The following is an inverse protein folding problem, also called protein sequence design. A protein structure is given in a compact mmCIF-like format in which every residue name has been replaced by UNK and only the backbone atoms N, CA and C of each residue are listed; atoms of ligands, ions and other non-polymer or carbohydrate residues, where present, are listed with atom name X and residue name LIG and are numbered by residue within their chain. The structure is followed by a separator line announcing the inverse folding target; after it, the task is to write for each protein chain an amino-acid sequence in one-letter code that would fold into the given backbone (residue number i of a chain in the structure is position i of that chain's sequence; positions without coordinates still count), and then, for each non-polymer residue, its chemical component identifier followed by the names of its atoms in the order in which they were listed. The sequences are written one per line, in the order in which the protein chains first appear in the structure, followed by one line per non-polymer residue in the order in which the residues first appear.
data_IF_103581449437
#
_entry.id   IF_103581449437
#
_cell.length_a   1.000
_cell.length_b   1.000
_cell.length_c   1.000
_cell.angle_alpha   90.00
_cell.angle_beta   90.00
_cell.angle_gamma   90.00
#
_symmetry.space_group_name_H-M   'P 1'
#
loop_
_entity.id
_entity.type
_entity.pdbx_description
1 polymer ?
#
# COMPACT_ATOMS: atom_id res chain seq x y z
N UNK A 1 -16.02 -11.27 27.48
CA UNK A 1 -14.79 -11.55 28.29
C UNK A 1 -14.12 -10.68 27.44
N UNK A 2 -13.24 -9.69 27.51
CA UNK A 2 -12.20 -9.48 26.42
C UNK A 2 -11.30 -10.57 26.18
N UNK A 3 -10.72 -10.68 24.69
CA UNK A 3 -10.27 -12.02 24.38
C UNK A 3 -8.70 -11.20 24.63
N UNK A 4 -7.90 -12.63 25.21
CA UNK A 4 -6.52 -12.41 25.58
C UNK A 4 -5.62 -11.46 24.44
N UNK A 5 -5.18 -10.45 24.89
CA UNK A 5 -4.41 -9.57 23.62
C UNK A 5 -3.16 -10.97 23.62
N UNK A 6 -2.63 -11.08 22.44
CA UNK A 6 -1.71 -12.21 21.86
C UNK A 6 -0.24 -11.67 23.23
N UNK A 7 0.01 -12.33 24.22
CA UNK A 7 1.47 -12.07 24.77
C UNK A 7 2.62 -12.30 23.88
N UNK A 8 2.99 -11.58 23.36
CA UNK A 8 4.37 -11.71 22.96
C UNK A 8 5.32 -12.43 23.31
N UNK A 9 5.52 -11.78 24.68
CA UNK A 9 6.61 -12.23 25.23
C UNK A 9 6.29 -13.93 25.22
N UNK A 10 5.59 -14.86 25.13
CA UNK A 10 4.88 -16.21 25.02
C UNK A 10 5.16 -16.76 23.62
N UNK A 11 5.63 -15.63 22.76
CA UNK A 11 6.08 -16.40 21.32
C UNK A 11 7.58 -16.19 21.17
N UNK A 12 8.43 -15.73 22.34
CA UNK A 12 10.14 -15.64 21.92
C UNK A 12 10.50 -15.02 21.17
N UNK A 13 11.56 -14.45 20.98
CA UNK A 13 11.87 -13.71 20.21
C UNK A 13 13.32 -14.41 19.45
N UNK A 14 12.80 -14.36 17.87
CA UNK A 14 13.57 -15.37 17.13
C UNK A 14 14.45 -14.21 16.24
N UNK A 15 15.83 -14.47 16.07
CA UNK A 15 16.78 -13.07 15.39
C UNK A 15 17.63 -14.44 14.76
N UNK A 16 17.98 -14.62 13.62
CA UNK A 16 18.86 -15.49 12.50
C UNK A 16 19.60 -14.28 11.57
N UNK A 17 21.01 -14.70 11.49
CA UNK A 17 22.32 -14.33 10.88
C UNK A 17 21.90 -14.85 9.51
N UNK A 18 21.20 -15.53 8.91
CA UNK A 18 20.56 -16.46 7.85
C UNK A 18 19.30 -15.42 7.40
N UNK A 19 19.05 -14.20 7.83
CA UNK A 19 17.73 -13.32 7.26
C UNK A 19 17.69 -13.31 5.57
N UNK A 20 16.91 -13.29 5.25
CA UNK A 20 16.67 -12.87 3.34
C UNK A 20 17.58 -11.30 3.43
N UNK A 21 18.22 -10.99 2.30
CA UNK A 21 18.91 -9.23 2.43
C UNK A 21 17.79 -8.55 1.99
N UNK A 22 17.04 -9.27 1.09
CA UNK A 22 15.85 -7.92 0.95
C UNK A 22 14.68 -8.88 0.29
N UNK A 23 13.50 -8.57 0.04
CA UNK A 23 12.02 -8.97 -0.88
C UNK A 23 13.28 -8.90 -2.01
N UNK A 24 13.04 -9.83 -3.14
CA UNK A 24 13.37 -9.98 -4.54
C UNK A 24 12.29 -9.51 -5.55
N UNK A 25 11.37 -10.60 -5.63
CA UNK A 25 9.97 -9.86 -6.77
C UNK A 25 9.27 -10.41 -5.90
N UNK A 26 7.90 -9.98 -6.90
CA UNK A 26 6.86 -10.10 -6.84
C UNK A 26 6.38 -10.83 -8.00
N UNK A 27 5.55 -12.25 -8.05
CA UNK A 27 4.95 -12.98 -8.93
C UNK A 27 3.36 -13.15 -9.08
N UNK A 28 3.17 -12.18 -10.66
CA UNK A 28 1.82 -12.20 -10.47
C UNK A 28 1.14 -12.97 -11.81
N UNK A 29 0.33 -13.77 -11.12
CA UNK A 29 -0.42 -14.68 -12.55
C UNK A 29 -1.75 -14.10 -12.92
N UNK A 30 -1.82 -13.63 -14.31
CA UNK A 30 -2.87 -12.85 -14.76
C UNK A 30 -3.39 -13.29 -16.19
N UNK A 31 -4.43 -13.33 -16.28
CA UNK A 31 -5.13 -13.29 -17.74
C UNK A 31 -5.32 -12.13 -18.70
N UNK A 32 -5.22 -10.77 -17.88
CA UNK A 32 -5.33 -9.67 -18.06
C UNK A 32 -3.77 -8.97 -18.68
N UNK A 33 -3.17 -9.98 -18.92
CA UNK A 33 -1.58 -9.39 -19.32
C UNK A 33 -1.62 -8.43 -19.90
N UNK A 34 -1.52 -7.81 -20.39
CA UNK A 34 -1.88 -6.95 -21.02
C UNK A 34 -1.78 -4.87 -20.14
N UNK A 35 -2.87 -5.56 -19.31
CA UNK A 35 -3.42 -4.66 -18.38
C UNK A 35 -2.38 -4.33 -16.73
N UNK A 36 -2.14 -5.37 -16.76
CA UNK A 36 -1.41 -5.95 -15.32
C UNK A 36 -0.09 -5.13 -16.02
N UNK A 37 0.47 -5.41 -17.39
CA UNK A 37 1.97 -4.79 -17.84
C UNK A 37 1.67 -3.45 -17.37
N UNK A 38 0.84 -2.83 -17.89
CA UNK A 38 0.47 -1.19 -18.03
C UNK A 38 0.04 -0.71 -16.40
N UNK A 39 -0.34 -1.51 -15.90
CA UNK A 39 -0.94 -1.06 -13.77
C UNK A 39 0.29 -1.04 -13.35
N UNK A 40 1.48 -1.80 -13.51
CA UNK A 40 2.97 -2.09 -12.69
C UNK A 40 3.69 -0.85 -12.98
N UNK A 41 3.47 -0.81 -14.48
CA UNK A 41 4.56 0.43 -15.09
C UNK A 41 4.66 1.67 -14.90
N UNK A 42 2.96 1.82 -15.00
CA UNK A 42 2.49 3.39 -14.62
C UNK A 42 2.48 3.65 -13.09
N UNK A 43 1.86 2.21 -11.93
CA UNK A 43 2.47 2.39 -10.45
C UNK A 43 3.91 2.76 -10.27
N UNK A 44 4.91 2.17 -10.70
CA UNK A 44 6.28 2.21 -10.48
C UNK A 44 6.93 2.88 -11.31
N UNK A 45 6.50 3.09 -12.33
CA UNK A 45 7.37 3.79 -12.87
C UNK A 45 8.25 2.74 -13.68
N UNK A 46 8.44 1.61 -14.07
CA UNK A 46 9.00 0.46 -14.12
C UNK A 46 8.92 0.29 -15.56
N UNK A 47 10.49 0.32 -15.65
CA UNK A 47 11.12 -0.44 -17.08
C UNK A 47 10.96 -2.28 -17.09
N UNK A 48 10.53 -2.55 -18.74
CA UNK A 48 10.53 -3.81 -18.97
C UNK A 48 11.64 -4.76 -19.25
N UNK A 49 12.16 -5.26 -18.10
CA UNK A 49 13.68 -5.78 -18.64
C UNK A 49 13.36 -6.77 -19.30
N UNK A 50 12.51 -7.55 -19.95
CA UNK A 50 12.47 -8.70 -20.44
C UNK A 50 10.72 -9.15 -20.92
N UNK A 51 10.72 -8.97 -22.20
CA UNK A 51 9.04 -9.53 -22.17
C UNK A 51 8.86 -10.64 -23.40
N UNK A 52 7.69 -11.61 -23.91
CA UNK A 52 7.80 -12.49 -24.46
C UNK A 52 5.86 -12.42 -24.30
N UNK A 53 5.58 -13.70 -25.05
CA UNK A 53 4.18 -14.13 -25.23
C UNK A 53 3.73 -14.56 -24.31
N UNK A 54 4.53 -15.26 -23.08
CA UNK A 54 3.76 -15.82 -21.46
C UNK A 54 4.72 -15.19 -20.60
N UNK A 55 5.69 -14.29 -20.46
CA UNK A 55 6.29 -13.51 -19.37
C UNK A 55 6.79 -12.02 -19.59
N UNK A 56 6.29 -11.39 -18.65
CA UNK A 56 7.00 -9.81 -18.95
C UNK A 56 7.65 -9.61 -17.27
N UNK A 57 8.60 -9.44 -17.14
CA UNK A 57 9.81 -8.65 -16.12
C UNK A 57 9.92 -7.14 -16.42
N UNK A 58 9.55 -6.72 -14.97
CA UNK A 58 9.69 -5.07 -15.05
C UNK A 58 10.39 -5.12 -13.86
N UNK A 59 11.39 -3.80 -13.61
CA UNK A 59 12.18 -3.35 -12.38
C UNK A 59 12.14 -2.17 -12.16
N UNK A 60 12.24 -1.25 -11.43
CA UNK A 60 12.35 -0.18 -11.30
C UNK A 60 13.69 0.29 -10.62
N UNK A 61 14.67 -0.66 -10.19
CA UNK A 61 15.86 -0.07 -9.54
C UNK A 61 16.88 -1.61 -9.83
N UNK A 62 18.01 -1.54 -8.84
CA UNK A 62 19.40 -2.65 -9.53
C UNK A 62 18.65 -3.90 -9.21
N UNK A 63 17.76 -4.12 -9.07
CA UNK A 63 17.48 -5.53 -9.11
C UNK A 63 17.04 -6.03 -10.29
N UNK A 64 17.37 -7.27 -10.91
CA UNK A 64 16.98 -7.59 -11.98
C UNK A 64 15.48 -7.92 -13.03
N UNK A 65 15.03 -8.07 -11.94
CA UNK A 65 13.08 -7.49 -11.62
C UNK A 65 12.94 -7.36 -10.65
N UNK A 66 11.54 -6.42 -10.36
CA UNK A 66 10.96 -6.52 -8.94
C UNK A 66 9.64 -7.20 -9.02
N UNK A 67 8.94 -6.93 -10.46
CA UNK A 67 7.46 -8.22 -11.03
C UNK A 67 7.85 -9.04 -11.79
N UNK A 68 7.29 -9.82 -11.85
CA UNK A 68 7.36 -11.19 -13.19
C UNK A 68 5.90 -11.19 -13.13
N UNK A 69 5.07 -10.66 -14.55
CA UNK A 69 4.04 -10.73 -14.77
C UNK A 69 3.84 -11.79 -15.55
N UNK A 70 3.08 -13.32 -15.36
CA UNK A 70 2.89 -14.70 -16.18
C UNK A 70 1.51 -14.40 -16.89
N UNK A 71 1.00 -14.69 -18.01
CA UNK A 71 0.29 -15.00 -19.07
C UNK A 71 -0.28 -16.13 -18.58
N UNK A 72 -2.14 -15.67 -18.01
CA UNK A 72 -2.77 -16.96 -17.76
C UNK A 72 -3.80 -17.28 -19.24
N UNK A 73 -4.60 -18.64 -19.35
CA UNK A 73 -5.71 -18.55 -20.50
C UNK A 73 -6.55 -17.47 -20.28
N UNK A 74 -7.15 -16.77 -21.37
CA UNK A 74 -8.02 -16.04 -20.86
C UNK A 74 -9.53 -16.06 -20.35
N UNK A 75 -10.03 -17.93 -20.24
CA UNK A 75 -11.15 -17.55 -19.68
C UNK A 75 -11.15 -17.71 -18.20
N UNK A 76 -10.23 -17.84 -17.57
CA UNK A 76 -9.31 -17.58 -16.10
C UNK A 76 -10.22 -15.67 -15.96
N UNK A 77 -9.92 -15.36 -16.77
CA UNK A 77 -11.06 -13.86 -15.86
C UNK A 77 -11.25 -13.71 -15.59
N UNK A 78 -12.42 -14.82 -15.28
CA UNK A 78 -13.92 -14.98 -14.51
C UNK A 78 -13.66 -15.20 -13.10
N UNK A 79 -12.14 -15.47 -13.28
CA UNK A 79 -11.98 -15.88 -12.27
C UNK A 79 -11.49 -15.04 -10.82
N UNK A 80 -10.75 -13.11 -11.34
CA UNK A 80 -10.11 -12.32 -10.87
C UNK A 80 -11.43 -12.14 -9.73
N UNK A 81 -12.84 -12.19 -10.05
CA UNK A 81 -14.03 -11.79 -9.01
C UNK A 81 -13.56 -12.57 -7.76
N UNK A 82 -13.48 -14.19 -7.97
CA UNK A 82 -13.28 -15.00 -6.97
C UNK A 82 -12.23 -14.63 -5.95
N UNK A 83 -10.68 -14.23 -6.54
CA UNK A 83 -9.85 -13.55 -5.89
C UNK A 83 -9.96 -12.25 -4.80
N UNK A 84 -10.69 -11.26 -5.62
CA UNK A 84 -11.39 -9.91 -4.67
C UNK A 84 -11.88 -10.48 -3.34
N UNK A 85 -13.22 -11.84 -3.45
CA UNK A 85 -13.81 -12.28 -2.64
C UNK A 85 -12.60 -12.93 -1.43
N UNK A 86 -12.40 -13.81 -1.56
CA UNK A 86 -10.95 -14.85 -1.33
C UNK A 86 -10.15 -14.00 -0.67
N UNK A 87 -9.73 -13.17 -0.93
CA UNK A 87 -8.52 -11.70 0.04
C UNK A 87 -9.29 -11.65 1.43
N UNK A 88 -10.70 -11.34 1.04
CA UNK A 88 -11.35 -11.15 2.60
C UNK A 88 -11.38 -11.89 3.63
N UNK A 89 -10.94 -13.17 3.14
CA UNK A 89 -11.11 -14.28 4.48
C UNK A 89 -10.24 -14.83 4.54
N UNK A 90 -9.07 -15.15 3.57
CA UNK A 90 -8.28 -15.91 4.00
C UNK A 90 -7.03 -15.66 2.82
N UNK A 91 -5.49 -15.64 3.06
CA UNK A 91 -4.51 -15.22 2.09
C UNK A 91 -3.63 -14.02 2.55
N UNK A 92 -3.18 -13.86 1.70
CA UNK A 92 -1.70 -12.18 1.62
C UNK A 92 -3.41 -11.15 1.49
N UNK A 93 -3.20 -10.45 2.50
CA UNK A 93 -4.17 -9.42 2.53
C UNK A 93 -3.89 -8.19 1.05
N UNK A 94 -2.13 -7.51 1.31
CA UNK A 94 -1.55 -6.74 0.39
C UNK A 94 -0.27 -7.07 0.55
N UNK A 95 0.48 -5.95 -0.43
CA UNK A 95 1.84 -5.91 -0.59
C UNK A 95 2.16 -4.89 -0.34
N UNK A 96 3.13 -4.14 0.76
CA UNK A 96 3.27 -2.64 1.01
C UNK A 96 5.29 -2.04 0.20
N UNK A 97 4.40 -0.91 -0.42
CA UNK A 97 5.52 -0.47 -0.62
C UNK A 97 6.25 1.04 -0.63
N UNK A 98 6.96 0.88 0.28
CA UNK A 98 7.31 2.57 0.99
C UNK A 98 8.20 3.42 -0.12
N UNK A 99 7.53 4.44 -0.36
CA UNK A 99 8.37 5.99 -0.95
C UNK A 99 9.17 6.62 0.19
N UNK A 100 10.12 7.36 -0.19
CA UNK A 100 11.20 7.96 0.15
C UNK A 100 10.40 9.03 1.32
N UNK A 101 9.30 9.92 0.73
CA UNK A 101 9.01 10.93 1.30
C UNK A 101 7.97 11.01 0.33
N UNK A 102 7.09 12.13 1.18
CA UNK A 102 5.31 12.13 0.88
C UNK A 102 5.01 12.56 -0.48
N UNK A 103 6.41 13.99 -0.66
CA UNK A 103 5.96 13.98 -2.33
C UNK A 103 6.34 12.93 -3.31
N UNK A 104 7.35 12.06 -3.59
CA UNK A 104 7.00 10.88 -4.10
C UNK A 104 5.87 9.79 -4.27
N UNK A 105 5.49 9.54 -2.82
CA UNK A 105 3.90 9.20 -2.95
C UNK A 105 2.94 9.81 -3.75
N UNK A 106 2.94 11.09 -3.19
CA UNK A 106 1.81 11.75 -4.22
C UNK A 106 2.08 12.54 -5.51
N UNK A 107 3.29 12.34 -6.11
CA UNK A 107 3.55 12.04 -7.06
C UNK A 107 3.33 10.65 -8.46
N UNK A 108 3.37 9.65 -7.53
CA UNK A 108 2.74 8.07 -7.85
C UNK A 108 1.30 8.73 -7.87
N UNK A 109 0.88 9.23 -6.63
CA UNK A 109 -0.97 9.32 -6.97
C UNK A 109 -1.48 9.96 -7.98
N UNK A 110 -0.91 11.48 -8.76
CA UNK A 110 -0.79 12.21 -9.44
C UNK A 110 -0.78 11.15 -11.00
N UNK A 111 0.33 10.57 -11.13
CA UNK A 111 0.69 9.25 -12.56
C UNK A 111 -0.56 8.89 -12.48
N UNK A 112 -0.94 8.56 -11.54
CA UNK A 112 -2.12 7.09 -10.97
C UNK A 112 -3.28 7.56 -11.58
N UNK A 113 -3.74 8.59 -10.99
CA UNK A 113 -4.86 9.53 -11.37
C UNK A 113 -4.95 9.89 -12.99
N UNK A 114 -3.83 10.42 -13.23
CA UNK A 114 -3.83 10.68 -15.00
C UNK A 114 -4.13 9.55 -15.89
N UNK A 115 -3.49 8.43 -15.54
CA UNK A 115 -3.98 7.00 -16.24
C UNK A 115 -5.41 6.39 -16.10
N UNK A 116 -5.98 7.24 -15.32
CA UNK A 116 -7.60 6.61 -14.93
C UNK A 116 -7.52 5.85 -13.68
N UNK A 117 -6.54 5.42 -13.46
CA UNK A 117 -6.27 4.63 -11.99
C UNK A 117 -7.25 5.35 -10.66
N UNK A 118 -7.76 4.52 -10.47
CA UNK A 118 -8.93 5.31 -8.88
C UNK A 118 -8.21 5.08 -7.69
N UNK A 119 -7.81 5.66 -6.88
CA UNK A 119 -7.64 5.06 -5.44
C UNK A 119 -8.27 4.35 -4.86
N UNK A 120 -7.94 3.45 -4.10
CA UNK A 120 -9.35 2.32 -3.44
C UNK A 120 -9.49 3.07 -1.76
N UNK A 121 -8.07 3.54 -1.00
CA UNK A 121 -8.23 3.67 -0.06
C UNK A 121 -6.81 4.72 0.46
N UNK A 122 -7.50 6.02 0.96
CA UNK A 122 -6.20 7.10 1.38
C UNK A 122 -6.28 6.78 3.12
N UNK A 123 -5.59 6.25 3.69
CA UNK A 123 -5.44 6.68 5.03
C UNK A 123 -4.01 7.31 5.95
N UNK A 124 -3.96 7.48 7.04
CA UNK A 124 -3.46 7.67 8.07
C UNK A 124 -3.18 6.43 9.07
N UNK A 125 -2.57 5.63 8.98
CA UNK A 125 -2.47 4.65 10.45
C UNK A 125 -1.81 5.44 11.53
N UNK A 126 -0.98 6.31 11.02
CA UNK A 126 -0.10 6.73 12.10
C UNK A 126 1.01 6.59 12.34
N UNK A 127 1.35 5.71 12.58
CA UNK A 127 2.93 4.90 11.63
C UNK A 127 2.98 5.16 10.16
N UNK A 128 2.30 5.39 9.57
CA UNK A 128 2.28 5.36 7.90
C UNK A 128 1.60 6.54 7.12
N UNK A 129 1.51 6.98 6.07
CA UNK A 129 0.62 7.71 5.17
C UNK A 129 0.65 7.02 3.69
N UNK A 130 -0.43 6.70 3.75
CA UNK A 130 -1.00 5.29 2.93
C UNK A 130 -1.81 5.55 1.59
N UNK A 131 -1.54 5.02 0.55
CA UNK A 131 -2.82 4.65 -0.63
C UNK A 131 -2.81 3.26 -0.86
N UNK A 132 -3.89 3.50 -1.09
CA UNK A 132 -4.08 1.06 -1.69
C UNK A 132 -5.12 1.52 -2.90
N UNK A 133 -4.31 0.78 -3.55
CA UNK A 133 -4.91 0.44 -5.18
C UNK A 133 -5.00 -1.08 -5.13
N UNK A 134 -6.02 -1.81 -6.32
CA UNK A 134 -6.04 -3.06 -6.73
C UNK A 134 -5.41 -2.60 -8.24
N UNK A 135 -4.23 -4.26 -8.47
CA UNK A 135 -4.36 -4.16 -9.53
C UNK A 135 -5.59 -4.84 -10.82
N UNK A 136 -5.27 -5.15 -11.92
CA UNK A 136 -6.44 -5.37 -12.98
C UNK A 136 -7.02 -6.83 -12.22
N UNK A 137 -6.62 -7.86 -11.48
CA UNK A 137 -6.94 -8.93 -10.83
C UNK A 137 -7.66 -8.91 -9.23
N UNK A 138 -7.41 -7.89 -8.97
CA UNK A 138 -7.91 -7.45 -7.24
C UNK A 138 -6.96 -7.26 -6.51
N UNK A 139 -5.11 -7.96 -6.78
CA UNK A 139 -4.60 -7.93 -5.59
C UNK A 139 -4.05 -6.53 -5.28
N UNK A 140 -4.32 -6.24 -3.90
CA UNK A 140 -3.97 -5.01 -2.66
C UNK A 140 -2.83 -4.98 -3.00
N UNK A 141 -2.25 -3.78 -3.25
CA UNK A 141 -0.77 -2.79 -2.94
C UNK A 141 -0.70 -1.61 -2.18
N UNK A 142 -0.36 -1.66 -1.17
CA UNK A 142 0.05 -0.32 -0.19
C UNK A 142 0.84 0.26 -0.62
N UNK A 143 0.68 1.78 -0.87
CA UNK A 143 1.66 2.30 -1.02
C UNK A 143 2.23 3.85 0.14
N UNK A 144 2.85 3.75 0.67
CA UNK A 144 3.45 4.07 1.87
C UNK A 144 4.36 5.26 2.11
N UNK A 145 4.58 5.74 2.78
CA UNK A 145 5.36 6.58 3.76
C UNK A 145 5.41 6.77 4.98
N UNK A 146 6.58 6.27 5.96
CA UNK A 146 6.82 6.84 7.09
C UNK A 146 6.62 8.20 7.86
N UNK A 147 5.94 7.70 8.60
CA UNK A 147 5.63 9.33 9.51
C UNK A 147 6.38 9.77 10.80
N UNK A 148 7.40 8.72 10.88
CA UNK A 148 8.50 8.72 11.84
C UNK A 148 9.99 8.34 11.14
N UNK A 149 10.76 9.55 11.69
CA UNK A 149 12.39 9.95 10.94
C UNK A 149 13.43 8.37 11.35
N UNK A 150 13.45 7.71 12.68
CA UNK A 150 13.58 6.32 13.43
C UNK A 150 12.63 5.91 13.51
N UNK A 151 13.23 4.29 14.34
CA UNK A 151 12.76 3.62 14.73
C UNK A 151 12.65 3.93 16.39
N UNK A 152 12.99 4.95 17.19
CA UNK A 152 13.38 4.87 18.23
C UNK A 152 11.83 5.96 18.59
N UNK A 153 11.91 6.71 17.74
CA UNK A 153 10.40 7.89 17.64
C UNK A 153 9.40 6.78 17.46
N UNK A 154 9.13 5.99 16.50
CA UNK A 154 8.18 4.85 16.78
C UNK A 154 7.66 4.11 17.74
N UNK A 155 8.76 3.62 18.57
CA UNK A 155 8.37 3.15 19.58
C UNK A 155 8.02 4.03 20.67
N UNK A 156 8.73 4.98 20.78
CA UNK A 156 7.87 6.05 21.87
C UNK A 156 6.65 6.42 21.63
N UNK A 157 6.70 6.36 20.60
CA UNK A 157 4.18 6.91 20.22
C UNK A 157 3.86 5.61 20.46
N UNK A 158 4.63 4.23 19.98
CA UNK A 158 4.21 3.12 20.37
C UNK A 158 3.56 2.77 21.99
N UNK A 159 4.56 3.27 22.74
CA UNK A 159 4.22 3.40 24.27
C UNK A 159 3.52 4.78 25.01
N UNK A 160 3.15 5.11 24.16
CA UNK A 160 2.25 6.08 24.42
C UNK A 160 0.64 6.19 24.05
N UNK A 161 0.60 4.77 23.56
CA UNK A 161 -0.96 4.05 23.81
C UNK A 161 -1.96 5.25 22.66
N UNK A 162 -1.20 5.73 21.45
CA UNK A 162 -2.15 6.69 20.83
C UNK A 162 -2.24 5.37 19.55
N UNK A 163 -1.36 4.47 19.33
CA UNK A 163 -1.54 3.27 18.04
C UNK A 163 -3.13 2.70 18.46
N UNK A 164 -2.80 2.43 19.64
CA UNK A 164 -3.62 1.39 20.40
C UNK A 164 -5.39 1.61 20.13
N UNK A 165 -5.40 3.22 20.62
CA UNK A 165 -7.16 4.49 20.40
C UNK A 165 -7.43 4.04 18.60
N UNK A 166 -6.12 4.20 18.20
CA UNK A 166 -6.47 4.59 16.59
C UNK A 166 -5.74 3.84 15.51
N UNK A 167 -5.57 2.42 15.56
CA UNK A 167 -4.95 1.71 14.70
C UNK A 167 -5.07 1.65 13.31
N UNK A 168 -6.39 1.87 13.08
CA UNK A 168 -7.23 1.72 11.73
C UNK A 168 -6.60 2.97 10.75
N UNK A 169 -6.10 4.13 11.45
CA UNK A 169 -6.02 5.34 11.04
C UNK A 169 -7.32 6.31 10.92
N UNK A 170 -6.60 7.67 10.29
CA UNK A 170 -7.76 8.46 10.15
C UNK A 170 -7.62 8.97 8.23
N UNK A 171 -8.68 8.78 7.54
CA UNK A 171 -9.11 9.18 6.03
C UNK A 171 -8.35 10.65 6.14
N UNK A 172 -7.54 10.63 5.21
CA UNK A 172 -7.39 11.56 4.10
C UNK A 172 -7.59 11.98 2.72
N UNK A 173 -8.05 13.56 2.20
CA UNK A 173 -8.55 13.84 0.80
C UNK A 173 -7.34 13.47 -0.19
N UNK A 174 -6.96 12.51 -0.74
CA UNK A 174 -5.22 12.61 -1.58
C UNK A 174 -5.44 13.86 -2.81
N UNK A 175 -6.58 14.37 -3.18
CA UNK A 175 -6.13 15.75 -3.75
C UNK A 175 -6.09 17.02 -2.97
N UNK A 176 -6.65 17.03 -2.08
CA UNK A 176 -6.09 17.63 -0.48
C UNK A 176 -4.95 18.03 -0.60
N UNK A 177 -4.57 16.84 -0.35
CA UNK A 177 -3.17 16.26 0.33
C UNK A 177 -1.87 16.93 -1.01
N UNK A 178 -2.05 16.64 -2.11
CA UNK A 178 -1.63 17.18 -3.42
C UNK A 178 -1.46 18.51 -3.39
N UNK A 179 -2.51 19.38 -2.86
CA UNK A 179 -2.36 20.74 -3.27
C UNK A 179 -1.77 21.41 -2.19
N UNK A 180 -1.91 21.12 -1.14
CA UNK A 180 -1.31 21.54 0.53
C UNK A 180 0.14 21.29 0.62
N UNK A 181 0.53 20.01 -0.17
CA UNK A 181 2.07 20.11 -0.71
C UNK A 181 2.58 20.64 -2.13
N UNK A 182 1.44 21.04 -2.47
CA UNK A 182 2.25 21.92 -3.89
C UNK A 182 2.11 23.30 -3.26
N UNK A 183 1.75 23.97 -2.53
CA UNK A 183 1.03 25.02 -1.83
C UNK A 183 2.90 25.12 -1.03
N UNK A 184 3.50 23.98 -0.79
CA UNK A 184 4.65 23.98 0.34
C UNK A 184 4.68 24.06 1.57
N UNK A 185 3.31 23.70 2.06
CA UNK A 185 2.72 22.62 3.52
C UNK A 185 3.92 21.49 3.92
N UNK A 186 4.83 21.61 5.05
CA UNK A 186 5.88 20.68 5.32
C UNK A 186 5.05 19.69 5.15
N UNK A 187 5.77 18.81 5.01
CA UNK A 187 5.43 16.89 5.08
C UNK A 187 5.45 16.53 6.42
N UNK A 188 6.35 17.22 7.59
CA UNK A 188 6.04 16.43 8.93
C UNK A 188 4.69 16.95 9.20
N UNK A 189 4.17 18.31 8.60
CA UNK A 189 2.43 18.81 8.68
C UNK A 189 1.59 17.70 8.48
N UNK A 190 1.73 17.41 7.13
CA UNK A 190 1.04 16.50 5.98
C UNK A 190 0.90 15.24 6.97
N UNK A 191 1.76 15.07 7.07
CA UNK A 191 2.05 13.30 7.68
C UNK A 191 1.56 13.01 9.23
N UNK A 192 0.81 14.03 9.76
CA UNK A 192 -0.18 13.95 10.92
C UNK A 192 -1.41 13.96 11.02
N UNK A 193 -2.05 12.64 11.58
CA UNK A 193 -3.48 12.05 11.65
C UNK A 193 -4.16 13.08 11.18
N UNK A 194 -5.33 12.91 10.19
CA UNK A 194 -5.95 13.64 10.26
C UNK A 194 -5.82 15.28 9.52
N UNK A 195 -4.78 15.33 9.08
CA UNK A 195 -4.21 16.52 8.00
C UNK A 195 -5.00 16.43 6.62
N UNK A 196 -5.28 16.81 5.70
CA UNK A 196 -5.29 16.82 4.45
C UNK A 196 -6.60 16.27 4.20
N UNK A 197 -7.70 16.84 5.41
CA UNK A 197 -9.17 16.67 4.99
C UNK A 197 -10.39 18.17 5.02
N UNK A 198 -11.20 17.96 3.96
CA UNK A 198 -11.94 18.94 3.57
C UNK A 198 -12.93 19.62 4.84
N UNK A 199 -12.33 21.05 5.44
CA UNK A 199 -13.09 21.97 5.92
C UNK A 199 -14.58 21.45 6.51
N UNK A 200 -14.82 21.53 7.19
CA UNK A 200 -16.44 21.20 8.25
C UNK A 200 -17.02 19.79 8.08
N UNK A 201 -16.03 19.12 7.27
CA UNK A 201 -16.84 17.88 7.42
C UNK A 201 -16.47 16.37 8.78
N UNK A 202 -16.82 15.93 8.58
CA UNK A 202 -16.20 14.91 10.10
C UNK A 202 -15.79 14.35 9.33
N UNK A 203 -14.38 13.63 10.21
CA UNK A 203 -13.42 12.75 9.98
C UNK A 203 -13.87 11.61 10.01
N UNK A 204 -13.18 10.59 9.21
CA UNK A 204 -13.35 8.73 8.88
C UNK A 204 -12.26 8.61 9.92
N UNK A 205 -12.36 8.19 10.79
CA UNK A 205 -11.67 7.04 11.52
C UNK A 205 -11.83 5.83 12.02
N UNK A 206 -10.95 5.26 12.62
CA UNK A 206 -11.02 3.72 13.15
C UNK A 206 -11.89 2.64 12.70
N UNK A 207 -13.09 2.28 13.37
CA UNK A 207 -13.95 1.13 12.49
C UNK A 207 -14.70 1.94 10.90
N UNK A 208 -14.64 3.46 11.11
CA UNK A 208 -15.56 3.77 10.34
C UNK A 208 -14.79 3.98 9.07
N UNK A 209 -13.51 4.11 8.92
CA UNK A 209 -12.71 3.75 7.77
C UNK A 209 -12.68 2.71 7.06
N UNK A 210 -12.99 1.65 7.77
CA UNK A 210 -13.34 0.54 7.37
C UNK A 210 -14.80 -0.15 6.56
N UNK A 211 -15.16 -0.25 5.21
CA UNK A 211 -15.95 -0.65 4.79
C UNK A 211 -15.96 -1.95 3.18
N UNK A 212 -16.68 -2.24 2.85
CA UNK A 212 -16.98 -4.22 1.88
C UNK A 212 -15.72 -3.26 0.79
N UNK A 213 -16.07 -1.90 0.72
CA UNK A 213 -14.71 -2.07 -0.54
C UNK A 213 -12.99 -1.72 -0.14
N UNK A 214 -13.21 -1.56 1.21
CA UNK A 214 -11.90 -1.02 2.04
C UNK A 214 -11.12 -2.42 2.52
N UNK A 215 -12.16 -3.17 3.17
CA UNK A 215 -12.16 -4.72 3.62
C UNK A 215 -11.69 -5.86 2.28
#
# INVERSE_FOLDING_TARGET
MAEPTLATDQLGVFRSELAPKQMAHLVVRTARFHEAIRFYRTMFGAEIAFANRRFCFLTYDHEHHRIAIIRMPRPLRLLSHFNRIGRKFYGIDHVAYTFENLHQLMRVYERMKAAGYQTLWATNHGTTTVLYYEDPDGNRLELQVDNFDTAEELQQWFASGEFEKNNLGVNFDPDLMLQQLRAGVPEKELKRQGAAWPSGKRRIAGMRAINWRTL
#
